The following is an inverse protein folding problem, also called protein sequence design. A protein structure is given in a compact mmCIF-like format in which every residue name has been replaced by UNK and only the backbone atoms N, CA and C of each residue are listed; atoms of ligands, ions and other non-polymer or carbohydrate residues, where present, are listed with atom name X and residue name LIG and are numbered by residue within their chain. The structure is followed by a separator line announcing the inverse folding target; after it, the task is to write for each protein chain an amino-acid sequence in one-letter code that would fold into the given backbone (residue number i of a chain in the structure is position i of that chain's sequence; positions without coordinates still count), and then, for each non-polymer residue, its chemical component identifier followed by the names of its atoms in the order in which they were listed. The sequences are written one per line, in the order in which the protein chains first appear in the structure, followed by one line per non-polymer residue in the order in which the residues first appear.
data_IF_808475771748
#
_entry.id   IF_808475771748
#
_cell.length_a   1.000
_cell.length_b   1.000
_cell.length_c   1.000
_cell.angle_alpha   90.00
_cell.angle_beta   90.00
_cell.angle_gamma   90.00
#
_symmetry.space_group_name_H-M   'P 1'
#
loop_
_entity.id
_entity.type
_entity.pdbx_description
1 polymer ?
#
# COMPACT_ATOMS: atom_id res chain seq x y z
N UNK A 1 26.46 -27.21 -18.37
CA UNK A 1 25.76 -25.60 -18.99
C UNK A 1 24.91 -25.88 -18.45
N UNK A 2 24.07 -24.66 -17.70
CA UNK A 2 22.57 -24.70 -17.40
C UNK A 2 22.38 -23.69 -18.53
N UNK A 3 21.27 -24.42 -18.80
CA UNK A 3 20.43 -23.85 -19.89
C UNK A 3 19.69 -22.44 -19.34
N UNK A 4 19.73 -21.08 -20.14
CA UNK A 4 19.29 -19.82 -19.74
C UNK A 4 17.76 -20.28 -19.61
N UNK A 5 17.22 -19.91 -18.31
CA UNK A 5 16.11 -19.69 -18.21
C UNK A 5 15.32 -18.72 -19.11
N UNK A 6 14.09 -18.60 -19.67
CA UNK A 6 13.57 -17.97 -20.25
C UNK A 6 12.93 -16.22 -19.17
N UNK A 7 13.21 -15.06 -20.34
CA UNK A 7 13.37 -14.19 -19.19
C UNK A 7 11.77 -14.11 -18.81
N UNK A 8 10.98 -13.75 -18.02
CA UNK A 8 9.93 -12.80 -17.16
C UNK A 8 9.34 -11.86 -17.61
N UNK A 9 8.07 -11.66 -17.59
CA UNK A 9 7.29 -10.91 -18.46
C UNK A 9 7.62 -8.98 -17.92
N UNK A 10 8.53 -9.28 -16.21
CA UNK A 10 9.09 -7.91 -16.37
C UNK A 10 10.14 -7.86 -16.88
N UNK A 11 11.04 -8.84 -17.09
CA UNK A 11 12.50 -8.59 -18.38
C UNK A 11 12.37 -8.05 -18.98
N UNK A 12 10.90 -8.80 -19.82
CA UNK A 12 10.98 -8.70 -21.53
C UNK A 12 10.36 -7.13 -21.56
N UNK A 13 9.59 -6.73 -20.24
CA UNK A 13 8.99 -4.95 -20.75
C UNK A 13 10.14 -4.61 -19.98
N UNK A 14 11.04 -4.52 -19.23
CA UNK A 14 12.26 -3.74 -18.84
C UNK A 14 13.13 -3.44 -20.35
N UNK A 15 13.37 -4.67 -21.12
CA UNK A 15 13.88 -4.74 -22.13
C UNK A 15 13.48 -3.52 -23.25
N UNK A 16 12.00 -4.32 -23.76
CA UNK A 16 11.51 -3.00 -24.64
C UNK A 16 11.66 -1.83 -24.02
N UNK A 17 11.12 -1.70 -22.85
CA UNK A 17 11.41 -0.07 -22.60
C UNK A 17 12.75 0.33 -22.41
N UNK A 18 13.90 -0.45 -22.59
CA UNK A 18 15.10 0.33 -23.00
C UNK A 18 15.30 0.55 -23.96
N UNK A 19 15.08 -0.38 -24.91
CA UNK A 19 14.98 -0.02 -26.55
C UNK A 19 14.34 0.67 -27.14
N UNK A 20 13.64 1.23 -25.92
CA UNK A 20 12.27 2.07 -27.22
C UNK A 20 11.23 1.61 -27.59
N UNK A 21 11.06 0.59 -27.28
CA UNK A 21 10.06 -0.46 -28.47
C UNK A 21 8.43 -0.08 -27.39
N UNK A 22 8.78 0.15 -26.02
CA UNK A 22 7.72 0.25 -25.44
C UNK A 22 7.67 1.57 -24.71
N UNK A 23 6.33 2.19 -24.45
CA UNK A 23 6.64 3.54 -23.31
C UNK A 23 6.54 3.06 -21.66
N UNK A 24 7.53 3.66 -21.47
CA UNK A 24 7.98 3.61 -20.10
C UNK A 24 6.56 3.83 -18.93
N UNK A 25 5.82 3.84 -19.34
CA UNK A 25 3.78 3.63 -18.28
C UNK A 25 3.90 2.09 -18.48
N UNK A 26 4.47 1.77 -19.48
CA UNK A 26 3.96 0.05 -19.47
C UNK A 26 4.62 -0.60 -18.27
N UNK A 27 5.63 -0.36 -17.60
CA UNK A 27 6.73 -1.13 -16.72
C UNK A 27 5.88 -1.04 -15.34
N UNK A 28 4.90 0.03 -15.32
CA UNK A 28 3.65 -0.03 -14.21
C UNK A 28 3.35 -0.57 -13.58
N UNK A 29 2.60 -1.01 -14.97
CA UNK A 29 1.02 -2.48 -14.29
C UNK A 29 2.05 -3.51 -14.09
N UNK A 30 3.06 -3.89 -15.02
CA UNK A 30 3.95 -5.53 -14.96
C UNK A 30 4.69 -5.10 -13.46
N UNK A 31 5.44 -4.29 -13.12
CA UNK A 31 5.91 -3.85 -11.92
C UNK A 31 5.37 -4.42 -10.59
N UNK A 32 3.97 -3.71 -10.57
CA UNK A 32 2.67 -4.37 -9.73
C UNK A 32 2.00 -5.80 -9.61
N UNK A 33 2.28 -6.04 -10.41
CA UNK A 33 1.73 -7.52 -10.54
C UNK A 33 2.91 -8.53 -10.62
N UNK A 34 4.27 -8.30 -10.31
CA UNK A 34 5.12 -9.24 -10.50
C UNK A 34 5.94 -10.08 -9.11
N UNK A 35 6.52 -10.47 -9.13
CA UNK A 35 6.69 -11.06 -7.74
C UNK A 35 8.24 -10.71 -8.27
N UNK A 36 8.62 -10.04 -6.98
CA UNK A 36 10.28 -9.72 -6.93
C UNK A 36 11.17 -9.77 -5.87
N UNK A 37 11.78 -10.73 -6.21
CA UNK A 37 13.31 -11.11 -5.21
C UNK A 37 14.20 -9.66 -4.62
N UNK A 38 14.03 -9.74 -3.25
CA UNK A 38 14.42 -8.84 -2.18
C UNK A 38 15.15 -9.62 -1.07
N UNK A 39 16.89 -8.81 -1.24
CA UNK A 39 17.67 -9.24 -0.48
C UNK A 39 17.64 -8.47 0.74
N UNK A 40 17.21 -9.48 2.02
CA UNK A 40 17.57 -8.92 2.89
C UNK A 40 18.76 -9.34 4.55
N UNK A 41 19.40 -8.87 5.02
CA UNK A 41 20.20 -9.02 5.68
C UNK A 41 19.82 -10.28 7.07
N UNK A 42 20.38 -11.24 6.92
CA UNK A 42 20.66 -12.22 8.13
C UNK A 42 18.91 -13.13 7.72
N UNK A 43 18.58 -13.03 9.01
CA UNK A 43 17.13 -14.27 9.07
C UNK A 43 15.97 -13.11 9.06
N UNK A 44 14.81 -12.87 8.05
CA UNK A 44 13.96 -12.14 8.15
C UNK A 44 12.83 -12.28 9.52
N UNK A 45 13.09 -11.08 10.27
CA UNK A 45 11.91 -11.21 11.49
C UNK A 45 10.73 -11.46 11.07
N UNK A 46 9.51 -11.42 11.88
CA UNK A 46 7.92 -11.46 11.34
C UNK A 46 7.44 -9.74 11.33
N UNK A 47 8.45 -9.14 11.59
CA UNK A 47 6.85 -7.83 11.75
C UNK A 47 7.98 -6.74 10.97
N UNK A 48 9.21 -6.83 10.77
CA UNK A 48 9.87 -5.73 10.11
C UNK A 48 11.70 -6.48 9.26
N UNK A 49 11.91 -6.32 8.27
CA UNK A 49 12.71 -6.36 7.38
C UNK A 49 13.68 -5.31 7.07
N UNK A 50 14.99 -5.46 7.08
CA UNK A 50 16.40 -4.63 6.53
C UNK A 50 16.42 -5.10 5.33
N UNK A 51 16.19 -4.74 4.29
CA UNK A 51 16.44 -4.88 2.73
C UNK A 51 17.62 -4.08 2.22
N UNK A 52 18.20 -4.76 1.31
CA UNK A 52 19.78 -3.87 0.84
C UNK A 52 19.05 -2.88 0.03
N UNK A 53 19.79 -1.84 0.45
CA UNK A 53 19.62 -0.14 0.57
C UNK A 53 21.08 0.02 -0.72
N UNK A 54 21.07 0.77 -1.87
CA UNK A 54 21.96 0.96 -2.78
C UNK A 54 21.90 2.44 -2.67
N UNK A 55 22.97 3.35 -2.60
CA UNK A 55 23.35 4.54 -2.56
C UNK A 55 23.60 4.82 -3.94
N UNK A 56 22.97 6.30 -4.45
CA UNK A 56 23.85 6.74 -5.36
C UNK A 56 23.73 8.15 -5.35
N UNK A 57 24.87 9.18 -5.66
CA UNK A 57 24.67 10.24 -5.25
C UNK A 57 24.16 10.54 -3.67
N UNK A 58 23.35 11.96 -3.78
CA UNK A 58 22.49 11.33 -2.44
C UNK A 58 20.65 11.02 -2.80
N UNK A 59 21.13 10.24 -3.93
CA UNK A 59 19.53 9.11 -3.48
C UNK A 59 19.89 8.00 -3.10
N UNK A 60 18.79 7.64 -2.36
CA UNK A 60 18.65 5.90 -1.84
C UNK A 60 17.34 5.32 -2.78
N UNK A 61 17.96 3.93 -2.51
CA UNK A 61 16.89 3.17 -4.07
C UNK A 61 17.51 1.75 -3.30
N UNK A 62 15.85 0.94 -2.77
CA UNK A 62 15.85 -0.35 -2.36
C UNK A 62 16.14 -1.04 -3.62
N UNK A 63 17.23 -1.99 -3.76
CA UNK A 63 17.82 -3.09 -4.61
C UNK A 63 16.74 -4.01 -4.95
N UNK A 64 16.21 -4.64 -5.82
CA UNK A 64 15.06 -5.10 -6.42
C UNK A 64 15.60 -6.29 -7.41
N UNK A 65 14.95 -7.22 -7.20
CA UNK A 65 15.57 -8.83 -8.44
C UNK A 65 14.10 -9.00 -9.31
N UNK A 66 14.47 -8.95 -10.54
CA UNK A 66 13.20 -9.66 -11.32
C UNK A 66 12.65 -11.19 -11.09
N UNK A 67 14.11 -11.77 -10.39
CA UNK A 67 14.39 -13.29 -10.33
C UNK A 67 15.49 -13.66 -9.78
N UNK A 68 15.59 -14.78 -9.32
CA UNK A 68 16.40 -15.27 -8.37
C UNK A 68 17.66 -15.58 -8.51
N UNK A 69 17.74 -15.87 -10.05
CA UNK A 69 18.92 -15.79 -11.15
C UNK A 69 19.85 -14.36 -11.51
N UNK A 70 18.97 -12.71 -11.46
CA UNK A 70 18.93 -11.88 -11.56
C UNK A 70 19.92 -11.58 -10.33
N UNK A 71 20.05 -12.41 -9.06
CA UNK A 71 20.87 -11.53 -8.07
C UNK A 71 22.89 -11.83 -8.16
N UNK A 72 23.28 -11.26 -8.49
CA UNK A 72 24.19 -11.13 -8.55
C UNK A 72 25.76 -11.83 -7.09
N UNK A 73 26.14 -12.45 -7.38
CA UNK A 73 26.80 -13.47 -6.47
C UNK A 73 27.50 -12.85 -5.38
N UNK A 74 28.22 -11.20 -5.51
CA UNK A 74 28.51 -10.54 -4.73
C UNK A 74 27.39 -9.81 -3.47
N UNK A 75 26.19 -9.80 -3.68
CA UNK A 75 25.23 -9.35 -2.76
C UNK A 75 24.66 -10.33 -2.06
N UNK A 76 24.90 -11.57 -2.70
CA UNK A 76 24.00 -12.92 -2.04
C UNK A 76 24.53 -13.39 -1.12
N UNK A 77 26.07 -13.13 -0.28
CA UNK A 77 26.61 -13.03 0.68
C UNK A 77 26.18 -12.61 1.91
N UNK A 78 25.84 -13.86 2.74
CA UNK A 78 25.10 -13.31 4.00
C UNK A 78 23.75 -13.03 4.53
N UNK A 79 22.90 -12.71 2.82
CA UNK A 79 21.52 -12.57 2.88
C UNK A 79 20.55 -13.72 2.84
N UNK A 80 19.29 -13.15 2.68
CA UNK A 80 18.68 -14.02 2.53
C UNK A 80 17.60 -13.52 1.42
N UNK A 81 16.82 -14.11 0.47
CA UNK A 81 16.08 -14.18 -0.72
C UNK A 81 14.74 -14.30 -0.39
N UNK A 82 13.86 -13.04 -0.14
CA UNK A 82 12.51 -12.96 -0.51
C UNK A 82 11.59 -12.44 -1.19
N UNK A 83 10.70 -13.43 -1.98
CA UNK A 83 9.46 -13.07 -2.43
C UNK A 83 8.64 -11.92 -2.25
N UNK A 84 8.54 -11.35 -2.67
CA UNK A 84 7.20 -10.18 -2.59
C UNK A 84 6.20 -9.22 -3.57
N UNK A 85 5.63 -9.48 -3.82
CA UNK A 85 4.95 -8.44 -4.46
C UNK A 85 5.14 -7.29 -5.10
N UNK A 86 5.42 -6.98 -6.37
CA UNK A 86 5.61 -5.57 -6.82
C UNK A 86 5.10 -4.58 -6.26
N UNK A 87 3.21 -4.65 -6.11
CA UNK A 87 2.47 -3.74 -5.18
C UNK A 87 2.87 -3.37 -3.78
N UNK A 88 3.13 -4.72 -3.09
CA UNK A 88 3.79 -4.36 -1.59
C UNK A 88 4.79 -3.36 -1.30
N UNK A 89 6.20 -3.42 -2.02
CA UNK A 89 7.28 -2.96 -2.06
C UNK A 89 6.69 -1.40 -2.43
N UNK A 90 6.56 -1.43 -3.91
CA UNK A 90 5.86 0.34 -4.08
C UNK A 90 5.35 0.74 -3.02
N UNK A 91 3.94 0.10 -2.06
CA UNK A 91 3.18 0.57 -1.40
C UNK A 91 4.16 1.36 -0.07
N UNK A 92 4.75 -0.23 0.78
CA UNK A 92 6.16 -0.05 1.62
C UNK A 92 7.10 1.02 1.64
N UNK A 93 7.72 1.18 0.15
CA UNK A 93 8.53 1.89 0.48
C UNK A 93 8.62 3.64 1.20
N UNK A 94 9.61 3.89 1.67
CA UNK A 94 9.64 5.19 1.84
C UNK A 94 9.31 6.49 0.85
N UNK A 95 8.89 7.63 0.94
CA UNK A 95 9.02 8.38 -0.18
C UNK A 95 9.93 8.69 -0.97
N UNK A 96 11.32 8.96 -0.25
CA UNK A 96 12.63 9.37 -0.58
C UNK A 96 13.51 8.34 -1.15
N UNK A 97 12.57 7.04 -1.04
CA UNK A 97 13.39 6.24 -1.49
C UNK A 97 13.21 5.39 -2.98
N UNK A 98 14.12 5.37 -4.00
CA UNK A 98 13.38 4.87 -5.38
C UNK A 98 13.60 3.46 -5.17
N UNK A 99 13.79 2.44 -6.21
CA UNK A 99 13.91 1.34 -6.74
C UNK A 99 15.20 1.18 -7.86
N UNK A 100 15.73 0.48 -7.68
CA UNK A 100 16.80 -0.38 -8.66
C UNK A 100 16.72 -1.61 -9.11
N UNK A 101 15.81 -2.28 -9.79
CA UNK A 101 15.20 -3.14 -10.35
C UNK A 101 16.63 -4.25 -11.15
N UNK A 102 17.40 -5.32 -11.15
CA UNK A 102 18.16 -6.38 -11.58
C UNK A 102 19.73 -5.71 -11.56
N UNK A 103 19.91 -4.56 -10.06
CA UNK A 103 20.77 -4.25 -9.52
C UNK A 103 22.52 -4.72 -9.90
N UNK A 104 23.18 -4.09 -10.70
CA UNK A 104 24.31 -4.66 -11.21
C UNK A 104 24.59 -5.78 -12.32
N UNK A 105 23.66 -5.27 -12.78
CA UNK A 105 23.05 -6.26 -13.96
C UNK A 105 23.19 -5.19 -14.88
N UNK A 106 23.69 -5.72 -16.56
CA UNK A 106 23.72 -4.61 -17.41
C UNK A 106 21.74 -4.63 -18.13
N UNK A 107 21.78 -5.53 -17.28
CA UNK A 107 19.73 -5.05 -17.36
C UNK A 107 19.01 -3.98 -16.28
N UNK A 108 19.99 -3.46 -15.99
CA UNK A 108 19.66 -2.62 -14.58
C UNK A 108 18.88 -1.75 -14.99
N UNK A 109 17.36 -1.37 -13.90
CA UNK A 109 16.83 -0.43 -14.29
C UNK A 109 15.87 0.93 -13.18
N UNK A 110 16.65 2.35 -13.16
CA UNK A 110 16.40 3.12 -12.04
C UNK A 110 15.05 3.78 -12.27
N UNK A 111 14.36 3.32 -10.89
CA UNK A 111 13.07 4.05 -10.65
C UNK A 111 12.85 4.82 -9.77
N UNK A 112 13.28 6.77 -10.06
CA UNK A 112 13.57 7.39 -8.83
C UNK A 112 12.30 7.29 -7.82
N UNK A 113 12.87 8.02 -6.74
CA UNK A 113 11.69 8.19 -5.81
C UNK A 113 10.69 9.35 -5.96
N UNK A 114 10.45 9.65 -6.85
CA UNK A 114 9.26 10.43 -7.34
C UNK A 114 8.57 9.57 -8.41
N UNK A 115 9.05 8.63 -9.07
CA UNK A 115 8.29 7.78 -10.06
C UNK A 115 7.36 6.79 -8.85
N UNK A 116 8.51 6.52 -8.00
CA UNK A 116 7.38 5.50 -7.33
C UNK A 116 6.82 5.79 -6.42
N UNK A 117 6.83 7.36 -6.15
CA UNK A 117 5.61 8.24 -5.30
C UNK A 117 4.36 8.13 -6.10
N UNK A 118 4.44 8.24 -7.41
CA UNK A 118 3.48 8.68 -8.61
C UNK A 118 3.09 7.28 -8.91
N UNK A 119 3.81 6.21 -8.51
CA UNK A 119 3.35 4.76 -8.85
C UNK A 119 2.31 4.47 -7.65
N UNK A 120 2.92 4.93 -6.59
CA UNK A 120 2.31 4.64 -5.05
C UNK A 120 1.11 4.83 -5.20
N UNK A 121 0.86 6.56 -5.82
CA UNK A 121 -0.16 7.21 -5.70
C UNK A 121 -1.58 6.45 -6.90
N UNK A 122 -0.80 6.48 -8.12
CA UNK A 122 -2.02 5.67 -9.17
C UNK A 122 -2.29 4.11 -8.31
N UNK A 123 -1.46 3.40 -7.59
CA UNK A 123 -1.91 1.82 -7.60
C UNK A 123 -2.58 2.12 -6.06
N UNK A 124 -2.34 2.98 -5.62
CA UNK A 124 -3.18 3.21 -4.00
C UNK A 124 -5.09 2.94 -4.79
N UNK A 125 -5.06 1.91 -4.27
CA UNK A 125 -7.01 2.01 -4.44
C UNK A 125 -7.74 3.02 -3.41
N UNK A 126 -8.53 3.69 -3.84
CA UNK A 126 -9.15 4.66 -2.94
C UNK A 126 -9.62 3.41 -2.13
N UNK A 127 -9.32 3.59 -0.90
CA UNK A 127 -9.84 2.73 0.42
C UNK A 127 -10.71 4.24 1.13
N UNK A 128 -12.24 3.73 0.89
CA UNK A 128 -12.64 4.29 2.14
C UNK A 128 -12.90 3.16 3.41
N UNK A 129 -12.28 4.09 4.31
CA UNK A 129 -12.40 3.22 5.96
C UNK A 129 -13.61 3.53 6.77
N UNK A 130 -14.57 3.15 7.19
CA UNK A 130 -15.70 3.38 7.90
C UNK A 130 -16.09 3.14 9.35
N UNK A 131 -15.89 4.23 10.20
CA UNK A 131 -15.84 4.29 11.82
C UNK A 131 -17.43 4.94 12.35
N UNK A 132 -17.46 4.08 13.52
CA UNK A 132 -18.88 4.22 13.97
C UNK A 132 -18.67 4.80 15.24
N UNK A 133 -19.04 5.73 15.80
CA UNK A 133 -19.85 6.04 17.46
C UNK A 133 -20.89 5.85 17.74
N UNK A 134 -20.96 4.21 19.01
CA UNK A 134 -22.25 4.00 19.23
C UNK A 134 -22.71 4.39 20.73
N UNK A 135 -23.97 4.56 21.17
CA UNK A 135 -24.52 4.59 22.31
C UNK A 135 -25.57 3.99 23.30
N UNK A 136 -25.54 3.74 24.20
CA UNK A 136 -26.96 3.12 24.56
C UNK A 136 -28.04 4.23 24.83
N UNK A 137 -29.02 3.86 24.20
CA UNK A 137 -30.24 4.55 24.20
C UNK A 137 -31.21 3.63 24.17
N UNK A 138 -32.06 3.41 25.03
CA UNK A 138 -33.56 2.69 25.61
C UNK A 138 -32.79 1.40 25.94
N UNK A 139 -31.49 1.29 26.47
CA UNK A 139 -31.10 -0.22 27.06
C UNK A 139 -30.51 -0.97 25.52
N UNK A 140 -30.65 -0.33 24.29
CA UNK A 140 -30.16 -1.01 23.00
C UNK A 140 -28.41 0.10 22.35
N UNK A 141 -27.60 -0.77 22.00
CA UNK A 141 -26.72 0.23 21.62
C UNK A 141 -26.89 0.60 20.08
N UNK A 142 -27.08 1.83 20.01
CA UNK A 142 -27.37 2.24 18.70
C UNK A 142 -25.78 3.08 17.69
N UNK A 143 -25.77 3.15 17.03
CA UNK A 143 -25.08 4.08 16.03
C UNK A 143 -25.71 5.75 15.79
N UNK A 144 -24.99 6.51 16.48
CA UNK A 144 -25.04 8.16 17.11
C UNK A 144 -23.78 9.06 15.87
N UNK A 145 -23.06 8.37 15.61
CA UNK A 145 -22.72 9.05 13.85
C UNK A 145 -21.31 8.05 13.89
N UNK A 146 -21.15 8.56 12.07
CA UNK A 146 -20.07 7.60 11.28
C UNK A 146 -19.27 9.00 11.06
N UNK A 147 -18.12 8.01 11.12
CA UNK A 147 -17.12 9.10 10.39
C UNK A 147 -16.26 7.63 8.96
N UNK A 148 -15.76 8.27 8.28
CA UNK A 148 -14.87 8.10 7.21
C UNK A 148 -13.40 8.52 7.06
N UNK A 149 -12.40 7.36 7.09
CA UNK A 149 -10.93 7.95 6.07
C UNK A 149 -11.30 7.59 4.66
N UNK A 150 -10.90 8.62 3.77
CA UNK A 150 -11.03 8.28 2.20
C UNK A 150 -8.75 8.64 1.89
N UNK A 151 -8.50 7.10 1.57
CA UNK A 151 -7.37 7.81 0.91
C UNK A 151 -7.14 8.45 -0.21
N UNK A 152 -6.71 9.37 -0.24
CA UNK A 152 -6.45 10.37 -1.57
C UNK A 152 -4.80 10.74 -2.05
N UNK A 153 -4.91 11.25 -2.71
CA UNK A 153 -3.21 11.57 -3.45
C UNK A 153 -2.50 12.73 -2.79
N UNK A 154 -3.42 13.55 -2.50
CA UNK A 154 -3.09 14.31 -1.21
C UNK A 154 -2.64 13.94 0.20
N UNK A 155 -3.04 12.62 0.21
CA UNK A 155 -3.57 12.69 2.35
C UNK A 155 -4.52 12.14 1.81
N UNK A 156 -5.10 11.64 3.78
CA UNK A 156 -6.17 10.94 4.42
C UNK A 156 -6.53 11.97 4.56
N UNK A 157 -8.05 12.01 4.27
CA UNK A 157 -8.81 12.98 4.69
C UNK A 157 -9.65 12.60 5.41
N UNK A 158 -10.27 12.67 6.80
CA UNK A 158 -11.24 12.24 7.75
C UNK A 158 -12.62 13.16 7.56
N UNK A 159 -13.64 12.70 7.80
CA UNK A 159 -14.67 13.36 7.14
C UNK A 159 -16.01 12.44 8.50
N UNK A 160 -16.77 13.30 9.32
CA UNK A 160 -18.07 13.24 9.76
C UNK A 160 -19.15 12.59 9.14
N UNK A 161 -20.33 12.16 9.11
CA UNK A 161 -21.80 12.01 8.27
C UNK A 161 -22.21 13.01 9.43
N UNK A 162 -22.87 14.37 8.28
CA UNK A 162 -24.31 15.14 8.89
C UNK A 162 -25.59 14.91 8.80
N UNK A 163 -25.52 14.53 7.02
CA UNK A 163 -26.70 13.66 6.65
C UNK A 163 -26.06 12.63 5.83
N UNK A 164 -27.80 12.06 5.06
CA UNK A 164 -27.33 11.31 3.64
C UNK A 164 -26.60 11.76 2.72
N UNK A 165 -25.33 11.87 2.57
CA UNK A 165 -24.29 11.78 1.13
C UNK A 165 -23.70 13.10 1.76
N UNK A 166 -24.35 13.78 2.95
CA UNK A 166 -23.09 15.33 3.41
C UNK A 166 -22.33 14.68 4.22
N UNK A 167 -21.17 14.96 4.08
CA UNK A 167 -19.95 15.18 5.00
C UNK A 167 -19.41 16.69 5.22
N UNK A 168 -18.56 16.37 6.48
CA UNK A 168 -18.06 17.41 7.25
C UNK A 168 -16.16 17.03 7.63
N UNK A 169 -15.46 17.76 7.62
CA UNK A 169 -13.87 17.89 7.90
C UNK A 169 -14.07 17.06 9.77
N UNK A 170 -13.70 16.22 9.45
CA UNK A 170 -13.42 15.61 11.35
C UNK A 170 -12.15 16.78 12.10
N UNK A 171 -12.81 17.88 12.72
CA UNK A 171 -11.92 18.49 12.59
C UNK A 171 -11.51 18.50 14.33
N UNK A 172 -11.60 16.84 15.13
CA UNK A 172 -10.77 16.71 16.08
C UNK A 172 -9.84 16.02 16.15
N UNK A 173 -9.83 15.35 14.93
CA UNK A 173 -9.14 14.17 15.02
C UNK A 173 -9.59 12.79 15.26
N UNK A 174 -10.70 12.42 15.32
CA UNK A 174 -11.24 11.48 16.19
C UNK A 174 -11.14 10.53 15.45
N UNK A 175 -10.83 9.98 13.97
CA UNK A 175 -10.37 9.05 13.21
C UNK A 175 -8.98 8.74 13.31
N UNK A 176 -8.27 9.57 13.02
CA UNK A 176 -6.52 9.71 13.51
C UNK A 176 -6.44 8.81 14.10
N UNK A 177 -6.86 9.47 15.75
CA UNK A 177 -7.10 9.00 17.44
C UNK A 177 -7.33 7.40 16.98
N UNK A 178 -8.38 7.00 16.64
CA UNK A 178 -9.12 5.83 16.74
C UNK A 178 -8.12 4.73 16.28
N UNK A 179 -7.88 5.16 14.98
CA UNK A 179 -6.29 4.44 14.45
C UNK A 179 -5.40 4.29 15.28
N UNK A 180 -4.75 5.01 15.91
CA UNK A 180 -3.32 4.99 16.98
C UNK A 180 -4.21 4.42 17.91
N UNK A 181 -4.86 4.85 18.56
CA UNK A 181 -5.04 4.20 19.79
C UNK A 181 -6.40 3.60 19.83
N UNK A 182 -6.76 1.96 18.84
CA UNK A 182 -8.01 1.37 18.64
C UNK A 182 -8.38 0.90 20.06
N UNK A 183 -7.94 0.77 21.11
CA UNK A 183 -8.36 0.46 22.66
C UNK A 183 -8.85 1.31 23.20
N UNK A 184 -8.47 2.53 23.12
CA UNK A 184 -8.71 3.97 24.01
C UNK A 184 -10.17 4.51 23.39
N UNK A 185 -10.08 4.53 22.00
CA UNK A 185 -10.79 5.20 21.03
C UNK A 185 -12.38 5.27 21.04
N UNK A 186 -13.12 6.22 21.15
CA UNK A 186 -14.88 5.95 21.28
C UNK A 186 -15.49 5.75 19.83
N UNK A 187 -14.66 5.36 18.92
CA UNK A 187 -15.44 4.56 17.85
C UNK A 187 -14.57 3.68 17.43
N UNK A 188 -15.67 2.66 16.64
CA UNK A 188 -15.13 1.59 16.32
C UNK A 188 -15.42 1.41 14.65
N UNK A 189 -14.29 0.85 14.39
CA UNK A 189 -14.07 0.10 12.27
C UNK A 189 -14.89 -0.14 12.30
N UNK A 190 -15.26 -0.47 11.46
CA UNK A 190 -16.39 -1.15 10.58
C UNK A 190 -16.48 -1.39 9.01
N UNK A 191 -16.83 -2.57 8.55
CA UNK A 191 -16.89 -3.12 7.45
C UNK A 191 -17.97 -2.11 6.30
N UNK A 192 -17.38 -1.90 4.98
CA UNK A 192 -18.29 -0.87 3.76
C UNK A 192 -19.76 -1.41 4.42
N UNK A 193 -20.16 -2.80 4.61
CA UNK A 193 -21.48 -3.31 4.15
C UNK A 193 -22.19 -3.07 5.60
N UNK A 194 -20.98 -3.23 7.02
CA UNK A 194 -21.98 -2.35 7.80
C UNK A 194 -22.24 -0.80 7.44
N UNK A 195 -21.58 -0.05 7.14
CA UNK A 195 -21.59 1.21 6.84
C UNK A 195 -22.80 1.52 5.86
N UNK A 196 -23.17 0.76 4.92
CA UNK A 196 -24.31 1.24 4.20
C UNK A 196 -25.27 0.32 4.92
N UNK A 197 -25.64 0.01 5.77
CA UNK A 197 -26.64 -0.31 7.09
C UNK A 197 -27.06 0.77 7.62
N UNK A 198 -25.84 1.61 8.39
CA UNK A 198 -26.39 2.37 8.50
C UNK A 198 -26.41 4.00 7.78
N UNK A 199 -26.08 4.14 6.86
CA UNK A 199 -26.70 5.32 5.73
C UNK A 199 -28.51 4.73 5.46
N UNK A 200 -28.45 3.75 5.47
CA UNK A 200 -30.11 3.32 5.20
C UNK A 200 -30.67 3.60 6.51
N UNK A 201 -30.35 3.40 7.62
CA UNK A 201 -31.01 3.99 9.05
C UNK A 201 -30.62 5.69 8.99
N UNK A 202 -30.26 6.18 8.79
CA UNK A 202 -30.10 7.66 8.68
C UNK A 202 -31.15 8.08 7.23
N UNK A 203 -30.80 7.41 6.60
CA UNK A 203 -32.06 8.16 5.04
C UNK A 203 -33.63 7.44 6.02
N UNK A 204 -33.76 6.59 6.42
CA UNK A 204 -35.28 6.03 6.89
C UNK A 204 -35.03 6.70 8.41
N UNK A 205 -34.38 7.31 9.38
CA UNK A 205 -34.39 7.95 10.24
C UNK A 205 -34.98 6.92 11.18
N UNK A 206 -34.60 5.76 11.14
CA UNK A 206 -34.61 4.85 12.13
C UNK A 206 -33.24 3.84 12.72
N UNK A 207 -33.47 4.15 14.11
CA UNK A 207 -32.07 3.77 14.33
C UNK A 207 -32.05 2.77 15.35
N UNK A 208 -31.39 1.13 14.95
CA UNK A 208 -31.52 -0.09 15.62
C UNK A 208 -29.83 -0.19 15.52
N UNK A 209 -29.81 -1.21 16.34
CA UNK A 209 -28.88 -2.47 17.07
C UNK A 209 -28.01 -2.50 15.26
N UNK A 210 -26.67 -2.48 15.04
CA UNK A 210 -25.80 -3.48 14.01
C UNK A 210 -26.53 -5.18 14.58
N UNK A 211 -27.19 -5.56 12.57
CA UNK A 211 -27.11 -6.97 12.55
C UNK A 211 -25.56 -7.42 13.02
N UNK A 212 -24.46 -6.70 11.96
CA UNK A 212 -23.19 -7.62 11.68
C UNK A 212 -21.96 -6.59 12.23
N UNK A 213 -20.66 -7.23 13.03
CA UNK A 213 -19.91 -6.11 12.70
C UNK A 213 -18.66 -7.11 12.11
#
# INVERSE_FOLDING_TARGET
MTVPRAENELEVTMRSVRSGELPSERLAPVLLESELVVLVDGTPGPTAIEPLVVHRDDASFLAVFAATDQVPAEFSEGRCALLMPGSLLVGGAAPEVGLVLNTGSAGAMEIPPSALAALRQASATPTTRYFIREQMVEGQVVPVSVFRRRSTPDGPVDERLLDVDSWTDDRHGTVDEAIRFPLDADIEEISPEAAQDVFDMVARRTYVPLQRR
#
